data_IF_774979972362
#
_entry.id   IF_774979972362
#
_cell.length_a   1.000
_cell.length_b   1.000
_cell.length_c   1.000
_cell.angle_alpha   90.00
_cell.angle_beta   90.00
_cell.angle_gamma   90.00
#
_symmetry.space_group_name_H-M   'P 1'
#
loop_
_entity.id
_entity.type
_entity.pdbx_description
1 polymer ?
#
# COMPACT_ATOMS: atom_id res chain seq x y z
N UNK A 1 19.93 42.70 40.78
CA UNK A 1 18.91 43.18 40.38
C UNK A 1 18.70 42.10 39.11
N UNK A 2 17.96 41.07 39.06
CA UNK A 2 18.19 39.97 37.89
C UNK A 2 16.59 40.37 37.62
N UNK A 3 16.60 40.93 36.27
CA UNK A 3 15.23 40.52 35.25
C UNK A 3 15.42 39.35 34.41
N UNK A 4 14.32 38.66 35.00
CA UNK A 4 13.27 37.27 34.07
C UNK A 4 12.92 37.95 32.80
N UNK A 5 13.39 37.13 31.93
CA UNK A 5 12.63 37.07 30.72
C UNK A 5 11.69 36.14 30.24
N UNK A 6 10.40 36.29 30.93
CA UNK A 6 9.51 35.00 30.48
C UNK A 6 9.26 34.75 28.88
N UNK A 7 9.80 33.37 28.32
CA UNK A 7 9.55 33.23 27.28
C UNK A 7 7.65 32.72 27.06
N UNK A 8 7.21 33.14 26.37
CA UNK A 8 5.71 32.78 25.49
C UNK A 8 6.11 31.47 24.64
N UNK A 9 5.04 30.47 24.43
CA UNK A 9 5.10 29.70 23.62
C UNK A 9 4.13 30.50 22.52
N UNK A 10 5.02 29.50 21.08
CA UNK A 10 4.03 30.37 19.96
C UNK A 10 3.21 29.32 19.69
N UNK A 11 1.78 30.40 19.55
CA UNK A 11 0.74 30.01 18.77
C UNK A 11 0.64 29.20 17.69
N UNK A 12 -0.20 27.57 17.83
CA UNK A 12 0.06 27.41 16.34
C UNK A 12 -1.40 27.39 15.75
N UNK A 13 -1.22 28.31 14.99
CA UNK A 13 -2.52 28.38 13.52
C UNK A 13 -2.93 27.29 13.24
N UNK A 14 -3.72 27.43 13.84
CA UNK A 14 -4.84 26.04 13.05
C UNK A 14 -5.73 26.91 11.49
N UNK A 15 -5.13 26.14 10.68
CA UNK A 15 -6.12 26.36 9.65
C UNK A 15 -7.37 25.75 9.25
N UNK A 16 -8.23 26.44 9.45
CA UNK A 16 -9.95 26.07 9.08
C UNK A 16 -10.35 25.83 7.75
N UNK A 17 -10.17 24.77 7.01
CA UNK A 17 -10.58 24.68 5.65
C UNK A 17 -12.13 24.35 5.78
N UNK A 18 -13.06 25.39 5.44
CA UNK A 18 -14.52 25.19 5.30
C UNK A 18 -14.72 24.75 4.16
N UNK A 19 -15.32 23.03 4.23
CA UNK A 19 -15.53 22.48 2.38
C UNK A 19 -17.50 23.08 2.46
N UNK A 20 -17.92 23.63 1.81
CA UNK A 20 -19.16 24.50 1.09
C UNK A 20 -19.66 23.24 0.33
N UNK A 21 -20.50 22.70 0.90
CA UNK A 21 -21.35 21.76 -0.17
C UNK A 21 -22.41 22.72 -1.26
N UNK A 22 -21.96 22.29 -2.33
CA UNK A 22 -23.15 23.32 -3.24
C UNK A 22 -24.15 22.00 -3.73
N UNK A 23 -25.49 21.95 -3.27
CA UNK A 23 -26.31 21.46 -3.52
C UNK A 23 -26.65 21.45 -5.15
N UNK A 24 -26.76 20.75 -6.09
CA UNK A 24 -28.22 20.80 -7.85
C UNK A 24 -28.85 20.44 -7.58
N UNK A 25 -30.19 20.36 -7.56
CA UNK A 25 -31.64 20.13 -7.26
C UNK A 25 -31.87 19.41 -9.15
N UNK A 26 -32.44 18.18 -9.20
CA UNK A 26 -32.95 17.20 -10.41
C UNK A 26 -33.89 18.31 -11.30
N UNK A 27 -33.97 18.22 -12.21
CA UNK A 27 -34.57 18.46 -13.29
C UNK A 27 -34.98 17.30 -14.24
N UNK A 28 -36.13 16.56 -14.36
CA UNK A 28 -37.02 15.69 -14.72
C UNK A 28 -37.94 15.90 -16.08
N UNK A 29 -37.26 15.34 -17.11
CA UNK A 29 -38.00 14.77 -18.76
C UNK A 29 -37.66 14.11 -19.66
N UNK A 30 -38.43 13.70 -20.59
CA UNK A 30 -38.97 12.70 -20.65
C UNK A 30 -38.85 11.83 -21.45
N UNK A 31 -39.18 10.37 -21.20
CA UNK A 31 -38.75 9.57 -22.29
C UNK A 31 -39.03 9.17 -23.92
N UNK A 32 -38.19 8.36 -24.56
CA UNK A 32 -38.12 8.42 -26.06
C UNK A 32 -37.92 7.33 -26.43
N UNK A 33 -38.40 5.81 -26.62
CA UNK A 33 -38.73 4.86 -27.20
C UNK A 33 -37.62 4.34 -27.96
N UNK A 34 -37.03 3.90 -28.81
CA UNK A 34 -36.54 2.85 -29.59
C UNK A 34 -35.91 1.49 -29.67
N UNK A 35 -36.68 0.99 -30.62
CA UNK A 35 -37.00 -0.83 -31.29
C UNK A 35 -35.34 -1.27 -31.16
N UNK A 36 -35.61 -2.36 -30.63
CA UNK A 36 -33.86 -3.24 -31.04
C UNK A 36 -34.70 -3.79 -32.44
N UNK A 37 -33.33 -4.02 -32.84
CA UNK A 37 -33.00 -5.78 -33.77
C UNK A 37 -31.87 -6.75 -33.52
N UNK A 38 -32.13 -7.84 -33.15
CA UNK A 38 -31.20 -8.87 -33.69
C UNK A 38 -29.80 -9.35 -32.64
N UNK A 39 -29.68 -10.13 -31.99
CA UNK A 39 -28.85 -10.37 -31.57
C UNK A 39 -27.84 -11.56 -32.16
N UNK A 40 -27.63 -11.80 -32.99
CA UNK A 40 -26.45 -13.44 -33.64
C UNK A 40 -25.64 -13.42 -32.37
N UNK A 41 -26.29 -14.52 -31.87
CA UNK A 41 -25.17 -15.71 -30.98
C UNK A 41 -23.89 -15.73 -31.83
N UNK A 42 -22.93 -15.74 -31.83
CA UNK A 42 -21.82 -16.58 -32.38
C UNK A 42 -21.75 -17.83 -31.19
N UNK A 43 -21.23 -18.41 -31.28
CA UNK A 43 -21.26 -19.51 -30.66
C UNK A 43 -19.56 -19.89 -30.32
N UNK A 44 -18.93 -20.01 -29.17
CA UNK A 44 -17.73 -20.34 -28.80
C UNK A 44 -17.30 -21.56 -29.20
N UNK A 45 -15.96 -21.82 -30.01
CA UNK A 45 -15.27 -22.89 -30.44
C UNK A 45 -14.46 -23.59 -28.91
N UNK A 46 -15.01 -24.52 -28.72
CA UNK A 46 -14.58 -25.17 -27.28
C UNK A 46 -12.79 -25.69 -28.06
N UNK A 47 -11.99 -25.38 -28.11
CA UNK A 47 -10.32 -26.27 -28.28
C UNK A 47 -10.06 -26.76 -27.17
N UNK A 48 -10.33 -28.48 -26.91
CA UNK A 48 -10.49 -28.89 -26.11
C UNK A 48 -8.61 -29.44 -26.81
N UNK A 49 -7.78 -29.12 -25.87
CA UNK A 49 -5.83 -29.87 -25.71
C UNK A 49 -6.13 -30.83 -25.15
N UNK A 50 -4.88 -32.13 -25.80
CA UNK A 50 -4.74 -33.28 -25.24
C UNK A 50 -4.15 -33.01 -23.67
N UNK A 51 -4.33 -33.58 -22.42
CA UNK A 51 -3.89 -34.00 -21.51
C UNK A 51 -3.22 -35.11 -21.32
N UNK A 52 -1.88 -35.24 -21.47
CA UNK A 52 -0.45 -35.66 -21.35
C UNK A 52 0.02 -35.39 -20.95
N UNK A 53 0.79 -34.87 -19.67
CA UNK A 53 2.49 -34.60 -18.80
C UNK A 53 2.51 -34.92 -17.67
N UNK A 54 3.01 -35.51 -17.13
CA UNK A 54 3.47 -36.34 -16.19
C UNK A 54 4.22 -35.05 -15.87
N UNK A 55 3.14 -34.22 -14.27
CA UNK A 55 4.29 -33.05 -13.67
C UNK A 55 4.76 -33.68 -12.49
N UNK A 56 6.06 -33.75 -11.97
CA UNK A 56 6.52 -33.50 -10.92
C UNK A 56 6.29 -32.54 -9.79
N UNK A 57 6.37 -32.50 -9.06
CA UNK A 57 5.69 -31.43 -8.20
C UNK A 57 6.37 -30.34 -8.05
N UNK A 58 6.39 -29.19 -8.79
CA UNK A 58 6.98 -27.76 -8.74
C UNK A 58 5.83 -26.76 -7.55
N UNK A 59 6.33 -26.65 -6.10
CA UNK A 59 5.37 -25.87 -5.90
C UNK A 59 4.55 -24.39 -6.96
N UNK A 60 3.19 -24.23 -7.02
CA UNK A 60 2.30 -23.63 -7.87
C UNK A 60 2.69 -21.83 -7.60
N UNK A 61 4.24 -21.54 -7.41
CA UNK A 61 3.74 -19.99 -7.97
C UNK A 61 2.37 -19.69 -9.19
N UNK A 62 1.18 -19.09 -8.47
CA UNK A 62 0.74 -18.55 -9.44
C UNK A 62 1.44 -17.04 -9.94
N UNK A 63 1.39 -17.40 -11.26
CA UNK A 63 1.78 -16.06 -12.17
C UNK A 63 0.89 -15.26 -12.30
N UNK A 64 0.98 -14.29 -12.16
CA UNK A 64 -0.43 -13.38 -12.24
C UNK A 64 0.06 -12.61 -13.82
N UNK A 65 -0.86 -12.38 -14.34
CA UNK A 65 -0.32 -11.61 -15.89
C UNK A 65 -0.14 -10.28 -15.71
N UNK A 66 1.13 -9.80 -15.71
CA UNK A 66 1.43 -8.72 -15.53
C UNK A 66 0.47 -7.36 -16.82
N UNK A 67 0.32 -6.45 -16.44
CA UNK A 67 -0.01 -5.84 -17.08
C UNK A 67 -0.34 -5.43 -18.79
N UNK A 68 -0.65 -5.30 -20.01
CA UNK A 68 0.00 -5.25 -21.19
C UNK A 68 0.74 -3.67 -20.93
N UNK A 69 2.45 -4.55 -21.64
CA UNK A 69 3.40 -3.43 -21.62
C UNK A 69 4.43 -3.92 -20.03
N UNK A 70 3.99 -3.83 -19.17
CA UNK A 70 5.02 -3.99 -18.00
C UNK A 70 5.92 -5.05 -18.40
N UNK A 71 6.99 -5.19 -18.86
CA UNK A 71 7.82 -6.84 -18.40
C UNK A 71 8.29 -7.38 -17.50
N UNK A 72 7.51 -8.48 -17.16
CA UNK A 72 7.79 -8.97 -16.19
C UNK A 72 9.33 -9.13 -15.43
N UNK A 73 9.95 -8.40 -13.97
CA UNK A 73 11.07 -8.38 -13.99
C UNK A 73 11.06 -9.89 -13.63
N UNK A 74 12.10 -11.03 -14.25
CA UNK A 74 12.19 -12.32 -14.26
C UNK A 74 13.00 -12.52 -12.68
N UNK A 75 12.22 -13.01 -11.40
CA UNK A 75 12.23 -13.89 -10.30
C UNK A 75 13.41 -14.41 -10.20
N UNK A 76 13.95 -13.71 -8.78
CA UNK A 76 15.67 -14.56 -9.05
C UNK A 76 16.54 -14.65 -10.22
N UNK A 77 16.95 -13.94 -11.48
CA UNK A 77 17.38 -13.90 -12.90
C UNK A 77 18.43 -12.56 -12.27
N UNK A 78 18.51 -11.30 -11.30
CA UNK A 78 18.61 -10.59 -11.64
C UNK A 78 19.59 -10.43 -10.27
N UNK A 79 19.66 -11.09 -9.44
CA UNK A 79 20.37 -10.95 -7.80
C UNK A 79 19.52 -10.59 -7.04
N UNK A 80 18.01 -10.50 -7.27
CA UNK A 80 17.15 -10.17 -6.24
C UNK A 80 16.26 -11.63 -5.40
N UNK A 81 16.26 -11.82 -4.27
CA UNK A 81 15.22 -12.63 -3.22
C UNK A 81 14.18 -12.54 -4.39
N UNK A 82 13.37 -14.16 -4.46
CA UNK A 82 12.22 -14.34 -4.87
C UNK A 82 10.90 -12.73 -4.03
N UNK A 83 10.27 -12.68 -4.91
CA UNK A 83 9.36 -11.33 -4.91
C UNK A 83 9.42 -10.22 -4.65
N UNK A 84 11.04 -10.25 -5.06
CA UNK A 84 11.80 -8.44 -5.08
C UNK A 84 11.63 -8.27 -6.78
N UNK A 85 11.40 -6.76 -7.27
CA UNK A 85 12.18 -6.59 -7.93
C UNK A 85 13.61 -6.10 -8.00
N UNK A 86 14.64 -5.80 -9.04
CA UNK A 86 15.52 -5.41 -9.26
C UNK A 86 15.30 -3.76 -9.96
N UNK A 87 15.98 -2.73 -9.38
CA UNK A 87 15.68 -1.80 -9.61
C UNK A 87 17.02 -1.30 -10.03
N UNK A 88 16.99 -0.92 -11.55
CA UNK A 88 18.46 -0.92 -12.21
C UNK A 88 20.10 -1.48 -11.97
N UNK A 89 19.40 -2.61 -11.51
CA UNK A 89 20.74 -3.47 -10.90
C UNK A 89 21.56 -2.57 -9.17
N UNK A 90 20.44 -1.97 -9.15
CA UNK A 90 21.03 -0.94 -7.95
C UNK A 90 20.44 -1.90 -6.51
N UNK A 91 19.63 -2.11 -6.38
CA UNK A 91 18.74 -2.23 -4.99
C UNK A 91 17.98 -2.96 -5.65
N UNK A 92 17.16 -4.02 -4.42
CA UNK A 92 16.03 -4.98 -4.68
C UNK A 92 14.88 -4.07 -3.80
N UNK A 93 13.48 -4.31 -4.40
CA UNK A 93 12.55 -3.99 -3.93
C UNK A 93 11.60 -4.98 -3.45
N UNK A 94 10.50 -5.26 -2.61
CA UNK A 94 9.09 -6.34 -2.46
C UNK A 94 8.35 -5.87 -3.45
N UNK A 95 8.27 -6.59 -4.32
CA UNK A 95 6.77 -6.02 -5.58
C UNK A 95 5.69 -6.02 -4.78
N UNK A 96 5.41 -6.57 -3.49
CA UNK A 96 4.01 -6.14 -3.43
C UNK A 96 4.21 -5.92 -2.03
N UNK A 97 3.01 -4.93 -1.61
CA UNK A 97 3.24 -4.47 0.00
C UNK A 97 3.93 -5.25 1.43
N UNK A 98 4.81 -5.43 2.44
CA UNK A 98 4.73 -6.16 3.23
C UNK A 98 3.52 -6.86 3.85
N UNK A 99 3.18 -7.77 4.19
CA UNK A 99 2.49 -8.89 5.11
C UNK A 99 3.07 -9.48 5.88
N UNK A 100 3.12 -9.90 6.79
CA UNK A 100 3.99 -10.70 7.95
C UNK A 100 3.95 -12.33 8.22
N UNK A 101 4.45 -13.13 8.55
CA UNK A 101 4.42 -14.30 9.22
C UNK A 101 4.71 -14.56 10.60
N UNK A 102 4.47 -15.73 11.49
CA UNK A 102 5.17 -15.68 12.52
C UNK A 102 5.89 -17.00 12.51
N UNK A 103 6.94 -17.20 12.91
CA UNK A 103 7.52 -18.66 13.32
C UNK A 103 7.74 -19.05 14.32
N UNK A 104 7.05 -20.41 14.51
CA UNK A 104 7.10 -20.99 15.53
C UNK A 104 8.00 -21.75 16.27
N UNK A 105 7.49 -22.02 17.40
CA UNK A 105 9.26 -23.01 18.01
C UNK A 105 9.49 -23.88 17.50
N UNK A 106 8.56 -24.87 16.79
CA UNK A 106 8.68 -25.86 15.68
C UNK A 106 9.47 -25.50 14.09
N UNK A 107 9.57 -24.09 14.11
CA UNK A 107 10.07 -23.51 12.82
C UNK A 107 8.99 -23.44 11.53
N UNK A 108 7.57 -23.99 12.18
CA UNK A 108 6.55 -23.59 11.01
C UNK A 108 6.61 -22.16 10.85
N UNK A 109 5.59 -21.95 9.93
CA UNK A 109 5.28 -20.67 9.62
C UNK A 109 3.72 -20.71 9.38
N UNK A 110 3.45 -19.35 9.66
CA UNK A 110 1.85 -19.24 9.83
C UNK A 110 0.87 -17.49 9.59
N UNK A 111 0.13 -17.49 9.13
CA UNK A 111 0.20 -15.81 8.52
C UNK A 111 -0.49 -15.12 10.25
N UNK A 112 0.29 -13.93 9.46
CA UNK A 112 -0.30 -13.04 10.86
C UNK A 112 -1.14 -12.25 10.46
N UNK A 113 -1.95 -11.82 11.61
CA UNK A 113 -3.39 -10.93 11.11
C UNK A 113 -2.66 -9.37 11.01
N UNK A 114 -2.82 -9.46 9.81
CA UNK A 114 -3.17 -7.69 9.31
C UNK A 114 -3.78 -6.99 10.16
N UNK A 115 -4.75 -7.43 10.70
CA UNK A 115 -5.77 -6.04 11.80
C UNK A 115 -5.46 -5.91 12.65
N UNK A 116 -4.73 -4.92 13.37
CA UNK A 116 -4.84 -4.33 14.66
C UNK A 116 -2.95 -4.31 15.19
N UNK A 117 -2.61 -3.57 15.86
CA UNK A 117 -0.96 -3.78 16.61
C UNK A 117 -0.04 -4.87 16.73
N UNK A 118 0.51 -4.64 16.76
CA UNK A 118 1.53 -5.92 16.69
C UNK A 118 2.01 -5.88 18.16
N UNK A 119 1.59 -6.77 18.73
CA UNK A 119 2.53 -7.13 20.36
C UNK A 119 3.54 -7.89 20.73
N UNK A 120 4.55 -7.61 21.83
CA UNK A 120 5.46 -8.15 21.59
C UNK A 120 6.01 -9.54 22.11
N UNK A 121 7.05 -10.36 21.93
CA UNK A 121 7.15 -11.37 22.29
C UNK A 121 7.14 -12.41 20.79
N UNK A 122 6.49 -12.20 19.81
CA UNK A 122 6.47 -12.82 18.74
C UNK A 122 7.76 -12.97 17.15
N UNK A 123 7.63 -14.28 16.87
CA UNK A 123 9.11 -13.92 15.85
C UNK A 123 8.10 -13.60 14.79
N UNK A 124 8.43 -12.67 13.99
CA UNK A 124 7.60 -11.99 12.96
C UNK A 124 8.51 -12.25 12.25
N UNK A 125 8.32 -12.19 10.62
CA UNK A 125 8.87 -11.96 9.52
C UNK A 125 8.06 -11.67 7.91
N UNK A 126 8.72 -10.48 7.52
CA UNK A 126 7.88 -10.12 6.08
C UNK A 126 8.17 -11.21 5.31
N UNK A 127 7.38 -11.15 4.71
CA UNK A 127 6.93 -11.62 3.05
C UNK A 127 6.32 -10.82 2.39
N UNK A 128 6.42 -10.87 1.08
CA UNK A 128 6.19 -10.12 0.24
C UNK A 128 5.01 -11.08 -1.02
N UNK A 129 4.14 -11.34 -1.37
CA UNK A 129 3.02 -11.80 -1.95
C UNK A 129 1.58 -10.81 -2.38
N UNK A 130 1.39 -11.12 -3.82
CA UNK A 130 -0.19 -10.80 -3.89
C UNK A 130 -1.45 -11.48 -3.23
N UNK A 131 -2.39 -10.86 -2.94
CA UNK A 131 -3.82 -11.12 -2.99
C UNK A 131 -3.69 -11.67 -1.44
N UNK A 132 -3.24 -11.26 -0.60
CA UNK A 132 -2.91 -11.05 0.94
C UNK A 132 -3.26 -9.60 0.89
N UNK A 133 -3.91 -9.47 2.24
CA UNK A 133 -3.88 -8.46 2.84
C UNK A 133 -2.27 -7.79 3.34
N UNK A 134 -1.82 -6.30 2.91
CA UNK A 134 -0.98 -5.71 3.99
C UNK A 134 -1.02 -6.03 5.40
N UNK A 135 0.02 -5.92 5.89
CA UNK A 135 0.14 -5.49 7.22
C UNK A 135 0.01 -4.04 7.34
N UNK A 136 -1.10 -4.09 8.20
CA UNK A 136 -1.23 -2.42 8.76
C UNK A 136 -0.86 -2.05 10.17
N UNK A 137 -1.48 -1.14 10.97
CA UNK A 137 -0.93 -0.94 12.30
C UNK A 137 0.47 -1.10 12.65
N UNK A 138 1.48 -1.31 11.58
CA UNK A 138 3.14 -1.24 12.03
C UNK A 138 3.65 -0.26 12.20
N UNK A 139 4.66 -0.28 13.29
CA UNK A 139 5.57 1.10 13.38
C UNK A 139 6.73 1.22 12.63
N UNK A 140 7.35 1.92 12.27
CA UNK A 140 8.90 1.87 11.21
C UNK A 140 10.00 1.18 12.17
N UNK A 141 9.85 0.89 13.34
CA UNK A 141 10.57 -0.31 14.13
C UNK A 141 10.54 -1.59 13.91
N UNK A 142 9.19 -1.97 14.32
CA UNK A 142 8.43 -3.43 14.00
C UNK A 142 8.65 -3.42 12.45
N UNK A 143 8.66 -2.53 11.35
CA UNK A 143 8.76 -3.14 10.10
C UNK A 143 10.57 -3.29 9.83
N UNK A 144 11.04 -2.54 10.31
CA UNK A 144 12.18 -2.98 10.07
C UNK A 144 12.76 -3.88 10.93
N UNK A 145 12.54 -4.57 11.77
CA UNK A 145 12.88 -5.60 12.64
C UNK A 145 12.03 -6.89 11.68
N UNK A 146 11.35 -6.94 11.13
CA UNK A 146 10.28 -8.01 10.52
C UNK A 146 11.39 -8.28 8.88
N UNK A 147 11.71 -7.07 8.26
CA UNK A 147 12.71 -7.20 6.82
C UNK A 147 13.96 -7.67 7.56
N UNK A 148 14.61 -7.52 8.61
CA UNK A 148 15.83 -8.08 8.94
C UNK A 148 15.84 -9.52 9.38
N UNK A 149 14.35 -10.03 10.04
CA UNK A 149 14.51 -11.26 10.12
C UNK A 149 14.24 -12.24 9.30
N UNK A 150 13.95 -11.37 8.22
CA UNK A 150 13.87 -12.04 6.45
C UNK A 150 14.75 -11.62 5.69
N UNK A 151 16.23 -11.21 6.58
CA UNK A 151 17.03 -10.64 5.22
C UNK A 151 17.32 -10.22 4.58
N UNK A 152 16.16 -8.78 4.93
CA UNK A 152 16.35 -7.67 4.16
C UNK A 152 16.24 -6.22 5.15
N UNK A 153 16.16 -5.08 4.22
CA UNK A 153 16.14 -3.87 5.46
C UNK A 153 14.68 -3.06 4.66
N UNK A 154 14.46 -2.18 5.46
CA UNK A 154 13.50 -1.21 5.34
C UNK A 154 13.92 -0.46 4.27
N UNK A 155 13.45 -0.07 3.26
CA UNK A 155 13.47 0.86 1.98
C UNK A 155 14.28 2.58 2.35
N UNK A 156 15.53 2.32 1.76
CA UNK A 156 15.24 4.36 2.23
C UNK A 156 14.80 4.97 1.08
N UNK A 157 14.29 6.17 1.63
CA UNK A 157 13.62 7.18 0.94
C UNK A 157 13.22 6.89 -0.61
N UNK A 158 15.20 7.36 -1.06
CA UNK A 158 15.13 7.47 -2.56
C UNK A 158 15.17 6.40 -2.93
N UNK A 159 15.58 5.19 -2.62
CA UNK A 159 15.45 3.42 -3.34
C UNK A 159 13.55 3.50 -3.53
N UNK A 160 13.00 3.63 -2.06
CA UNK A 160 11.01 3.61 -2.29
C UNK A 160 10.37 4.54 -3.41
N UNK A 161 10.91 5.83 -3.65
CA UNK A 161 10.65 6.79 -4.17
C UNK A 161 11.20 6.51 -5.80
N UNK A 162 12.62 6.50 -6.37
CA UNK A 162 13.00 5.74 -7.22
C UNK A 162 12.00 4.24 -7.95
N UNK A 163 11.56 3.58 -6.97
CA UNK A 163 11.24 2.30 -6.97
C UNK A 163 9.88 2.77 -7.99
N UNK A 164 9.03 3.68 -6.59
CA UNK A 164 7.67 4.01 -7.23
C UNK A 164 7.66 4.37 -8.57
N UNK A 165 8.39 5.53 -8.88
CA UNK A 165 8.93 6.57 -10.43
C UNK A 165 8.98 5.72 -11.30
N UNK A 166 9.32 4.43 -11.29
CA UNK A 166 9.44 3.46 -12.32
C UNK A 166 10.50 4.61 -13.45
N UNK A 167 10.89 3.31 -14.03
CA UNK A 167 12.18 3.78 -15.19
C UNK A 167 11.52 5.00 -16.36
N UNK A 168 10.88 5.30 -16.45
CA UNK A 168 10.42 6.53 -17.01
C UNK A 168 9.88 8.12 -16.03
N UNK A 169 10.32 7.43 -14.55
CA UNK A 169 10.01 8.68 -13.72
C UNK A 169 8.75 9.13 -13.41
N UNK A 170 8.06 8.55 -13.82
CA UNK A 170 6.58 8.91 -13.62
C UNK A 170 5.86 9.55 -11.72
N UNK A 171 4.98 10.62 -12.30
CA UNK A 171 3.98 11.15 -10.79
C UNK A 171 3.65 9.72 -9.92
N UNK A 172 2.98 9.11 -10.49
CA UNK A 172 2.38 7.92 -9.76
C UNK A 172 2.44 6.19 -10.14
N UNK A 173 3.75 6.70 -10.58
CA UNK A 173 3.98 4.86 -11.13
C UNK A 173 3.48 4.21 -12.85
N UNK A 174 2.54 4.16 -13.07
CA UNK A 174 1.77 4.35 -14.50
C UNK A 174 1.32 5.47 -14.81
N UNK A 175 1.80 6.51 -14.65
CA UNK A 175 1.56 7.92 -15.26
C UNK A 175 1.87 9.35 -14.72
N UNK A 176 1.48 9.95 -15.38
CA UNK A 176 1.58 11.65 -14.43
C UNK A 176 0.73 12.32 -14.36
N UNK A 177 -0.57 11.92 -14.47
CA UNK A 177 -2.25 11.97 -14.37
C UNK A 177 -2.50 11.01 -13.16
N UNK A 178 -3.03 11.65 -12.26
CA UNK A 178 -3.76 10.74 -10.82
C UNK A 178 -5.09 10.16 -12.56
N UNK A 179 -5.59 8.77 -11.96
CA UNK A 179 -6.41 7.68 -12.57
C UNK A 179 -7.17 7.52 -10.87
N UNK A 180 -7.78 8.19 -10.30
CA UNK A 180 -8.75 7.82 -9.46
C UNK A 180 -9.33 6.48 -9.52
N UNK A 181 -9.36 5.39 -8.51
CA UNK A 181 -9.66 4.41 -8.35
C UNK A 181 -8.36 3.26 -8.81
N UNK A 182 -7.45 4.05 -9.92
CA UNK A 182 -6.26 2.55 -10.40
C UNK A 182 -5.66 2.13 -9.04
N UNK A 183 -5.25 2.69 -8.14
CA UNK A 183 -4.88 2.16 -7.09
C UNK A 183 -5.97 2.41 -6.43
N UNK A 184 -5.80 1.93 -4.89
CA UNK A 184 -6.91 2.25 -3.64
C UNK A 184 -6.57 3.29 -3.16
N UNK A 185 -6.82 4.61 -3.75
CA UNK A 185 -6.86 5.90 -3.54
C UNK A 185 -8.44 6.49 -3.57
N UNK A 186 -9.54 5.31 -3.12
CA UNK A 186 -10.96 6.33 -3.09
C UNK A 186 -11.25 5.44 -2.20
N UNK A 187 -10.79 5.42 -1.48
CA UNK A 187 -11.88 4.64 0.62
C UNK A 187 -12.32 5.49 0.98
N UNK A 188 -12.80 5.01 1.63
CA UNK A 188 -13.89 5.66 2.95
C UNK A 188 -13.56 5.59 4.18
N UNK A 189 -13.72 7.06 4.56
CA UNK A 189 -13.16 7.01 6.35
C UNK A 189 -14.04 5.91 6.98
N UNK A 190 -12.78 5.06 7.98
CA UNK A 190 -13.14 4.05 8.85
C UNK A 190 -14.13 4.66 10.14
N UNK A 191 -12.80 5.76 10.45
CA UNK A 191 -12.66 6.50 11.72
C UNK A 191 -14.39 7.53 11.69
N UNK A 192 -14.60 7.90 10.65
CA UNK A 192 -15.99 8.54 10.79
C UNK A 192 -17.11 7.10 10.70
N UNK A 193 -16.96 6.16 10.44
CA UNK A 193 -17.97 5.04 10.09
C UNK A 193 -18.23 4.51 11.85
N UNK A 194 -17.00 4.47 12.17
CA UNK A 194 -16.71 3.73 13.52
C UNK A 194 -16.74 4.49 14.77
N UNK A 195 -16.19 5.99 14.34
CA UNK A 195 -16.42 6.68 15.85
C UNK A 195 -16.36 8.03 14.55
N UNK A 196 -17.57 8.82 15.31
CA UNK A 196 -18.49 9.45 14.02
C UNK A 196 -18.15 10.87 14.77
N UNK A 197 -18.33 11.12 15.74
CA UNK A 197 -17.44 12.12 16.96
C UNK A 197 -16.00 12.81 16.00
N UNK A 198 -15.29 12.29 15.62
CA UNK A 198 -14.43 12.65 14.80
C UNK A 198 -14.57 13.79 13.79
N UNK A 199 -15.87 13.46 13.36
CA UNK A 199 -16.49 14.23 12.14
C UNK A 199 -16.75 15.88 12.67
N UNK A 200 -16.81 15.84 13.92
CA UNK A 200 -16.74 17.40 14.79
C UNK A 200 -15.47 17.86 15.23
N UNK A 201 -14.67 16.96 15.70
CA UNK A 201 -12.86 17.10 16.02
C UNK A 201 -12.62 15.75 16.24
N UNK A 202 -11.20 15.83 15.46
CA UNK A 202 -10.18 14.56 15.56
C UNK A 202 -9.80 15.15 17.03
N UNK A 203 -9.61 15.83 17.87
CA UNK A 203 -9.56 16.09 19.42
C UNK A 203 -9.93 14.62 20.07
N UNK A 204 -11.64 14.35 19.82
CA UNK A 204 -12.27 13.51 20.28
C UNK A 204 -11.83 11.95 20.48
N UNK A 205 -10.74 11.80 19.46
CA UNK A 205 -10.39 9.99 19.25
C UNK A 205 -8.73 10.17 19.57
N UNK A 206 -8.10 8.93 20.14
CA UNK A 206 -6.67 9.04 20.64
C UNK A 206 -6.01 7.45 19.42
N UNK A 207 -5.37 7.53 20.23
CA UNK A 207 -4.10 6.36 19.35
C UNK A 207 -5.00 4.96 19.57
N UNK A 208 -5.91 4.80 21.06
CA UNK A 208 -6.81 3.92 20.83
C UNK A 208 -7.68 3.59 19.64
N UNK A 209 -8.17 4.38 19.43
CA UNK A 209 -9.31 4.97 18.44
C UNK A 209 -8.63 4.15 17.07
N UNK A 210 -7.72 5.11 16.53
CA UNK A 210 -6.87 4.63 15.41
C UNK A 210 -6.00 3.68 15.21
N UNK A 211 -5.65 2.28 16.39
CA UNK A 211 -5.52 1.11 16.55
C UNK A 211 -6.58 0.31 16.40
N UNK A 212 -7.93 0.77 16.65
CA UNK A 212 -9.09 -0.74 16.66
C UNK A 212 -8.68 -1.57 15.43
N UNK A 213 -9.03 -2.41 15.24
CA UNK A 213 -8.77 -3.56 14.37
C UNK A 213 -9.85 -3.77 13.50
N UNK A 214 -11.23 -3.25 14.20
CA UNK A 214 -12.57 -2.96 13.07
C UNK A 214 -12.15 -1.81 11.91
N UNK A 215 -11.47 -1.29 12.07
CA UNK A 215 -11.04 -0.09 10.94
C UNK A 215 -11.11 -0.35 9.53
N UNK A 216 -9.59 -1.38 9.05
CA UNK A 216 -8.97 -2.18 7.88
C UNK A 216 -9.77 -3.05 7.73
N UNK A 217 -11.06 -3.67 8.43
CA UNK A 217 -11.94 -4.49 7.95
C UNK A 217 -13.62 -3.85 7.58
N UNK A 218 -13.86 -2.62 7.23
CA UNK A 218 -14.56 -2.11 6.71
C UNK A 218 -14.62 -2.09 5.19
N UNK A 219 -15.89 -2.27 4.70
CA UNK A 219 -15.67 -2.32 3.15
C UNK A 219 -15.27 -0.37 2.40
N UNK A 220 -14.65 -0.44 1.53
CA UNK A 220 -13.71 0.52 0.98
C UNK A 220 -12.58 1.29 1.95
N UNK A 221 -11.52 0.10 2.72
CA UNK A 221 -10.31 0.38 3.34
C UNK A 221 -9.45 -0.07 2.37
N UNK A 222 -8.62 -0.89 3.53
CA UNK A 222 -7.37 -1.98 3.05
C UNK A 222 -7.86 -3.03 2.00
N UNK A 223 -7.07 -3.16 1.17
CA UNK A 223 -6.98 -3.89 -0.07
C UNK A 223 -5.96 -4.62 0.03
N UNK A 224 -6.13 -5.89 -0.82
CA UNK A 224 -5.36 -6.95 -0.77
C UNK A 224 -4.61 -6.45 -1.64
N UNK A 225 -3.13 -6.74 -1.68
CA UNK A 225 -1.82 -6.19 -2.33
C UNK A 225 -2.13 -6.70 -3.90
N UNK A 226 -1.85 -6.08 -4.57
CA UNK A 226 -2.09 -6.60 -6.47
C UNK A 226 -3.73 -6.44 -7.11
N UNK A 227 -4.33 -6.09 -5.70
CA UNK A 227 -5.36 -6.41 -6.51
C UNK A 227 -6.18 -5.42 -7.01
N UNK A 228 -5.50 -3.87 -7.29
CA UNK A 228 -5.68 -2.98 -8.26
C UNK A 228 -4.43 -3.47 -9.41
N UNK A 229 -4.85 -4.13 -10.15
CA UNK A 229 -3.36 -4.66 -11.13
C UNK A 229 -2.94 -3.96 -12.02
N UNK A 230 -3.88 -2.47 -12.39
CA UNK A 230 -3.21 -1.18 -12.89
C UNK A 230 -2.50 -0.26 -12.21
N UNK A 231 -1.94 -0.54 -10.69
CA UNK A 231 -1.23 0.75 -9.85
C UNK A 231 -0.22 -0.49 -9.79
N UNK A 232 0.45 -0.18 -10.90
CA UNK A 232 2.16 -0.84 -11.37
C UNK A 232 3.10 0.20 -12.07
N UNK A 233 4.08 0.12 -12.25
CA UNK A 233 5.24 0.43 -13.05
C UNK A 233 5.60 -0.70 -13.83
N UNK A 234 6.76 -0.79 -14.89
CA UNK A 234 7.49 -1.05 -15.48
C UNK A 234 8.37 -1.95 -14.73
N UNK A 235 8.91 -1.41 -13.61
CA UNK A 235 9.78 -2.75 -12.50
C UNK A 235 8.95 -3.61 -11.99
N UNK A 236 7.72 -3.49 -12.48
CA UNK A 236 6.46 -4.38 -11.78
C UNK A 236 6.57 -4.53 -10.04
N UNK A 237 6.32 -3.36 -9.66
CA UNK A 237 6.24 -3.14 -8.24
C UNK A 237 4.58 -2.57 -8.58
N UNK A 238 3.93 -3.15 -7.53
CA UNK A 238 2.41 -2.79 -7.19
C UNK A 238 1.96 -1.65 -5.82
N UNK A 239 0.80 -0.92 -6.24
CA UNK A 239 0.67 -0.49 -5.00
C UNK A 239 1.44 0.68 -4.01
N UNK A 240 2.29 1.50 -4.90
CA UNK A 240 3.19 1.92 -3.80
C UNK A 240 2.49 3.42 -4.41
N UNK A 241 0.98 3.27 -4.45
CA UNK A 241 0.15 4.97 -4.28
C UNK A 241 -1.24 4.33 -3.74
N UNK A 242 -1.15 4.82 -2.37
CA UNK A 242 -2.32 4.76 -1.82
C UNK A 242 -2.39 3.34 -0.67
N UNK A 243 -3.48 2.89 -1.01
CA UNK A 243 -3.45 1.39 -0.17
C UNK A 243 -3.20 1.88 2.00
N UNK A 244 -1.86 1.71 1.93
CA UNK A 244 -1.10 1.70 2.84
C UNK A 244 0.04 2.87 3.10
N UNK A 245 0.28 3.87 3.87
CA UNK A 245 1.40 4.26 4.09
C UNK A 245 2.77 3.42 4.29
N UNK A 246 3.81 3.71 3.49
CA UNK A 246 5.24 2.62 3.86
C UNK A 246 6.16 3.67 4.46
N UNK A 247 6.58 2.67 5.09
CA UNK A 247 7.81 3.23 6.17
C UNK A 247 8.57 2.98 5.84
N UNK A 248 9.66 3.87 5.85
CA UNK A 248 11.08 4.18 5.40
C UNK A 248 12.28 4.27 6.63
N UNK A 249 13.68 3.75 6.09
CA UNK A 249 14.64 3.34 7.21
C UNK A 249 14.97 5.36 7.12
N UNK A 250 14.24 6.23 7.02
CA UNK A 250 14.28 7.35 7.71
C UNK A 250 14.29 7.69 9.25
N UNK A 251 15.12 7.61 9.90
CA UNK A 251 15.32 7.74 11.36
C UNK A 251 14.47 8.56 11.97
N UNK A 252 14.03 9.93 10.72
CA UNK A 252 13.21 10.89 11.23
C UNK A 252 11.37 10.70 11.00
N UNK A 253 11.01 9.50 11.10
CA UNK A 253 10.23 8.72 10.81
C UNK A 253 9.57 8.90 9.56
N UNK A 254 10.14 9.12 8.51
CA UNK A 254 8.88 9.28 7.32
C UNK A 254 8.26 8.07 6.54
N UNK A 255 7.28 8.42 6.17
CA UNK A 255 6.58 7.05 5.03
C UNK A 255 6.28 8.00 3.91
N UNK A 256 5.38 6.94 3.46
CA UNK A 256 5.44 7.50 1.85
C UNK A 256 4.60 7.01 1.18
N UNK A 257 3.66 7.13 0.21
CA UNK A 257 2.95 6.48 -0.80
C UNK A 257 1.39 7.18 -0.43
N UNK A 258 1.33 7.46 0.66
CA UNK A 258 -0.17 7.79 0.68
C UNK A 258 -1.07 6.71 1.06
N UNK A 259 -2.23 6.63 1.21
CA UNK A 259 -2.89 5.21 1.88
C UNK A 259 -4.81 5.57 0.74
N UNK A 260 -5.41 4.41 1.19
CA UNK A 260 -6.89 4.38 0.80
C UNK A 260 -7.61 5.87 0.68
N UNK A 261 -7.37 6.61 1.55
CA UNK A 261 -7.91 8.25 1.66
C UNK A 261 -7.34 9.53 1.09
N UNK A 262 -6.03 8.98 0.79
CA UNK A 262 -4.86 10.18 0.70
C UNK A 262 -3.72 9.52 0.25
N UNK A 263 -3.71 10.82 -1.55
CA UNK A 263 -2.44 10.38 -2.02
C UNK A 263 -1.93 11.78 -2.53
N UNK A 264 -2.58 12.93 -2.29
CA UNK A 264 -1.92 14.29 -2.78
C UNK A 264 -1.87 15.28 -1.85
N UNK A 265 -2.35 15.17 -0.59
CA UNK A 265 -2.60 16.21 0.49
C UNK A 265 -0.78 16.81 0.65
N UNK A 266 0.00 15.42 1.07
CA UNK A 266 1.50 15.97 1.19
C UNK A 266 2.28 15.80 -0.30
N UNK A 267 1.97 15.83 -1.62
CA UNK A 267 2.61 15.55 -2.67
C UNK A 267 1.57 14.45 -3.21
N UNK A 268 1.80 14.38 -4.80
CA UNK A 268 1.38 13.72 -5.69
C UNK A 268 2.26 12.49 -5.96
N UNK A 269 1.24 11.12 -5.43
CA UNK A 269 1.36 9.98 -5.53
C UNK A 269 2.83 9.51 -5.26
N UNK A 270 3.92 9.28 -6.07
CA UNK A 270 5.08 8.86 -5.27
C UNK A 270 6.22 9.64 -4.83
N UNK A 271 5.55 11.05 -4.90
CA UNK A 271 6.05 12.66 -3.89
C UNK A 271 5.37 12.49 -2.77
N UNK A 272 4.14 11.65 -2.32
CA UNK A 272 3.52 11.89 -0.99
C UNK A 272 4.35 11.76 -0.21
N UNK A 273 4.80 12.48 1.01
CA UNK A 273 5.49 12.24 2.03
C UNK A 273 4.97 12.69 3.27
N UNK A 274 5.20 11.98 4.43
CA UNK A 274 4.79 12.00 5.82
C UNK A 274 5.81 12.06 6.71
N UNK A 275 6.50 12.98 7.26
CA UNK A 275 7.26 12.78 8.54
C UNK A 275 7.26 13.62 9.49
N UNK A 276 7.94 13.80 10.36
CA UNK A 276 8.16 13.49 11.75
C UNK A 276 7.54 13.09 12.69
N UNK A 277 6.91 11.76 12.24
CA UNK A 277 6.68 10.53 12.92
C UNK A 277 7.49 10.18 13.67
N UNK A 278 7.33 9.62 15.30
CA UNK A 278 8.10 9.22 16.00
C UNK A 278 7.97 7.49 15.43
N UNK A 279 9.57 7.20 15.19
CA UNK A 279 9.60 5.55 14.76
C UNK A 279 9.09 4.43 15.31
N UNK A 280 8.34 4.70 16.31
CA UNK A 280 7.65 3.68 17.11
C UNK A 280 5.90 4.16 16.82
N UNK A 281 5.57 4.97 16.31
CA UNK A 281 4.41 5.24 15.71
C UNK A 281 3.30 4.05 15.16
N UNK A 282 2.17 3.85 14.99
CA UNK A 282 1.35 2.96 13.91
C UNK A 282 0.39 3.42 14.19
N UNK A 283 -0.55 2.73 13.05
CA UNK A 283 -2.42 3.39 13.25
C UNK A 283 -2.69 2.40 12.14
N UNK A 284 -3.77 2.43 11.94
CA UNK A 284 -4.66 1.94 10.73
C UNK A 284 -4.09 1.94 9.16
N UNK A 285 -3.54 3.07 8.92
CA UNK A 285 -3.08 3.70 8.04
C UNK A 285 -1.84 2.94 7.57
N UNK A 286 -0.61 3.35 8.69
CA UNK A 286 0.62 2.62 8.50
C UNK A 286 0.82 1.29 8.41
N UNK A 287 1.91 0.97 6.70
CA UNK A 287 2.22 -0.48 6.88
C UNK A 287 3.65 -0.24 5.79
N UNK A 288 3.85 -1.19 5.01
CA UNK A 288 5.56 -0.88 4.87
C UNK A 288 5.71 -2.00 3.78
N UNK A 289 7.25 -1.80 3.06
CA UNK A 289 7.73 -3.26 1.83
C UNK A 289 9.34 -3.19 2.83
N UNK A 290 10.10 -3.98 2.03
CA UNK A 290 11.50 -4.01 2.20
C UNK A 290 12.29 -4.12 0.57
N UNK A 291 13.51 -3.60 1.00
CA UNK A 291 14.54 -3.61 0.39
C UNK A 291 15.70 -4.55 0.71
N UNK A 292 16.21 -4.92 -0.49
CA UNK A 292 17.73 -5.90 -0.29
C UNK A 292 18.49 -5.54 -1.28
N UNK A 293 19.95 -5.60 -0.83
CA UNK A 293 20.80 -5.21 -1.93
C UNK A 293 21.23 -6.34 -3.13
N UNK A 294 21.40 -6.55 -3.83
CA UNK A 294 21.38 -7.64 -5.20
C UNK A 294 22.92 -8.19 -4.33
N UNK A 295 22.33 -9.51 -4.58
CA UNK A 295 23.79 -10.50 -4.75
C UNK A 295 24.33 -10.29 -5.93
N UNK A 296 25.79 -10.31 -5.72
CA UNK A 296 26.44 -10.68 -6.83
C UNK A 296 26.36 -12.21 -7.18
N UNK A 297 26.45 -11.75 -8.63
CA UNK A 297 26.50 -13.38 -9.42
C UNK A 297 28.02 -13.56 -9.54
#
# INVERSE_FOLDING_TARGET
MHRAIALLPPLAAGLVLALSFANDAAASGPSASASHPGSERRAARVVTLPVHANIASIGTHHYFPVAEGVLPNPTGLAGCPAGMANIDGRFCIDRWEGSLVEVMADGTQQDWSPFGPIEDGHDLRAVTRPDVFPQAYISGAQAAAACEASGKRLCAPVEWRKACRGPREQTFGYGNERVAGRCNDRGTSPMIRLFPQVATSWNLVGMKEMNDARLNQLEGTLAKSGSHEECTNEYGVYDMVGNVHEWTSDPNGTFQGGYYLDTHINGDGCSYRTAAHEYTYHDYSTGFRCCADPVEQ
#
